data_IF_590206796492
#
_entry.id   IF_590206796492
#
_cell.length_a   1.000
_cell.length_b   1.000
_cell.length_c   1.000
_cell.angle_alpha   90.00
_cell.angle_beta   90.00
_cell.angle_gamma   90.00
#
_symmetry.space_group_name_H-M   'P 1'
#
loop_
_entity.id
_entity.type
_entity.pdbx_description
1 polymer ?
#
# COMPACT_ATOMS: atom_id res chain seq x y z
N UNK A 1 10.66 36.31 -7.48
CA UNK A 1 10.41 35.26 -7.65
C UNK A 1 11.95 33.84 -7.47
N UNK A 2 12.42 33.05 -6.19
CA UNK A 2 12.95 32.25 -5.97
C UNK A 2 13.30 31.41 -6.93
N UNK A 3 14.41 31.53 -7.62
CA UNK A 3 14.81 30.39 -8.76
C UNK A 3 14.81 28.88 -8.33
N UNK A 4 15.70 28.70 -6.97
CA UNK A 4 15.84 27.58 -6.12
C UNK A 4 14.11 27.26 -5.67
N UNK A 5 13.34 27.84 -5.21
CA UNK A 5 11.91 27.08 -4.83
C UNK A 5 11.08 26.50 -6.53
N UNK A 6 11.64 27.26 -7.38
CA UNK A 6 10.72 27.10 -8.52
C UNK A 6 11.23 25.73 -9.22
N UNK A 7 12.62 25.86 -9.08
CA UNK A 7 13.25 24.47 -8.90
C UNK A 7 13.03 23.03 -8.26
N UNK A 8 12.39 23.15 -7.02
CA UNK A 8 12.72 22.32 -6.56
C UNK A 8 10.90 21.51 -6.77
N UNK A 9 10.21 22.40 -6.89
CA UNK A 9 8.80 22.41 -7.56
C UNK A 9 8.80 21.58 -8.37
N UNK A 10 9.28 21.66 -9.90
CA UNK A 10 9.66 21.05 -10.82
C UNK A 10 10.01 19.67 -10.63
N UNK A 11 11.30 19.32 -10.12
CA UNK A 11 11.58 18.14 -9.68
C UNK A 11 10.29 17.00 -8.92
N UNK A 12 9.97 18.20 -7.79
CA UNK A 12 8.73 17.14 -7.31
C UNK A 12 7.26 16.58 -8.01
N UNK A 13 6.97 17.68 -8.85
CA UNK A 13 5.80 17.16 -9.89
C UNK A 13 7.01 16.10 -11.00
N UNK A 14 7.70 15.98 -11.26
CA UNK A 14 7.91 15.50 -12.24
C UNK A 14 8.15 13.86 -11.47
N UNK A 15 9.00 13.58 -10.06
CA UNK A 15 8.79 12.84 -9.36
C UNK A 15 7.55 12.20 -9.52
N UNK A 16 6.51 13.35 -8.40
CA UNK A 16 4.97 12.24 -8.54
C UNK A 16 4.52 12.26 -9.83
N UNK A 17 4.71 12.79 -11.16
CA UNK A 17 4.00 12.33 -12.28
C UNK A 17 5.03 10.66 -12.62
N UNK A 18 6.45 10.97 -12.59
CA UNK A 18 7.06 9.27 -12.64
C UNK A 18 6.69 8.52 -11.62
N UNK A 19 6.30 8.68 -10.71
CA UNK A 19 5.98 7.24 -9.62
C UNK A 19 3.62 7.49 -10.29
N UNK A 20 3.37 8.14 -10.55
CA UNK A 20 1.94 7.89 -10.53
C UNK A 20 2.27 6.95 -12.05
N UNK A 21 2.63 7.38 -13.16
CA UNK A 21 3.30 6.80 -14.20
C UNK A 21 3.65 5.05 -13.84
N UNK A 22 4.34 4.83 -13.01
CA UNK A 22 4.69 3.55 -12.27
C UNK A 22 3.75 2.82 -11.95
N UNK A 23 2.91 3.61 -11.13
CA UNK A 23 1.97 2.95 -10.29
C UNK A 23 0.53 2.34 -11.11
N UNK A 24 0.44 3.69 -12.38
CA UNK A 24 -0.79 3.16 -13.47
C UNK A 24 -0.22 2.31 -14.41
N UNK A 25 0.89 2.30 -14.48
CA UNK A 25 1.68 1.03 -15.63
C UNK A 25 1.71 -0.61 -14.82
N UNK A 26 1.87 -0.32 -13.65
CA UNK A 26 1.64 -1.82 -12.39
C UNK A 26 0.19 -2.15 -12.88
N UNK A 27 -0.88 -1.41 -13.32
CA UNK A 27 -2.26 -2.00 -13.83
C UNK A 27 -2.36 -2.73 -15.08
N UNK A 28 -1.40 -2.69 -15.64
CA UNK A 28 -1.20 -3.46 -16.92
C UNK A 28 -0.74 -4.86 -16.75
N UNK A 29 0.06 -4.85 -15.35
CA UNK A 29 1.40 -5.90 -15.02
C UNK A 29 2.01 -5.94 -14.05
N UNK A 30 0.90 -6.31 -13.05
CA UNK A 30 1.23 -6.48 -11.05
C UNK A 30 1.98 -6.82 -10.74
N UNK A 31 3.16 -7.47 -12.10
CA UNK A 31 4.48 -7.84 -11.46
C UNK A 31 5.61 -6.93 -11.58
N UNK A 32 5.21 -5.73 -11.93
CA UNK A 32 5.75 -4.60 -11.89
C UNK A 32 5.75 -3.89 -10.65
N UNK A 33 5.16 -3.66 -9.86
CA UNK A 33 4.69 -3.21 -8.36
C UNK A 33 5.67 -3.75 -7.33
N UNK A 34 6.67 -4.36 -7.78
CA UNK A 34 7.47 -5.17 -6.68
C UNK A 34 7.92 -3.82 -5.65
N UNK A 35 8.40 -3.08 -6.18
CA UNK A 35 9.13 -2.01 -5.02
C UNK A 35 8.53 -2.11 -3.99
N UNK A 36 7.45 -1.55 -3.42
CA UNK A 36 6.61 -2.18 -2.38
C UNK A 36 6.05 -2.98 -1.62
N UNK A 37 5.46 -3.98 -2.75
CA UNK A 37 5.09 -5.09 -2.13
C UNK A 37 5.69 -5.52 -0.90
N UNK A 38 6.84 -5.35 -0.81
CA UNK A 38 7.62 -6.25 0.66
C UNK A 38 6.63 -5.44 1.90
N UNK A 39 7.01 -4.12 2.09
CA UNK A 39 6.36 -3.44 2.44
C UNK A 39 4.57 -3.97 3.03
N UNK A 40 3.78 -3.84 1.67
CA UNK A 40 2.66 -3.36 1.46
C UNK A 40 2.11 -5.38 2.48
N UNK A 41 3.40 -6.35 2.13
CA UNK A 41 3.16 -7.70 3.15
C UNK A 41 3.49 -7.25 4.41
N UNK A 42 4.72 -6.52 4.74
CA UNK A 42 5.08 -7.05 6.15
C UNK A 42 3.94 -6.11 6.89
N UNK A 43 3.32 -4.94 6.70
CA UNK A 43 2.69 -4.46 7.11
C UNK A 43 0.85 -5.02 7.15
N UNK A 44 0.80 -5.89 5.82
CA UNK A 44 -0.30 -7.05 6.06
C UNK A 44 -0.24 -8.14 7.42
N UNK A 45 1.13 -8.69 6.91
CA UNK A 45 1.34 -9.59 8.31
C UNK A 45 1.12 -9.51 9.66
N UNK A 46 1.61 -7.84 10.04
CA UNK A 46 1.95 -7.14 11.26
C UNK A 46 0.43 -6.83 11.90
N UNK A 47 -0.59 -6.77 10.29
CA UNK A 47 -1.95 -7.00 10.89
C UNK A 47 -2.37 -7.20 11.95
N UNK A 48 -2.40 -9.11 10.88
CA UNK A 48 -3.11 -10.88 12.15
C UNK A 48 -2.55 -10.34 13.00
N UNK A 49 -1.38 -10.10 13.35
CA UNK A 49 -0.56 -9.78 15.10
C UNK A 49 -1.38 -8.79 15.58
N UNK A 50 -1.47 -7.54 15.26
CA UNK A 50 -1.83 -6.64 15.88
C UNK A 50 -3.38 -6.49 16.16
N UNK A 51 -3.91 -7.31 15.19
CA UNK A 51 -5.73 -7.51 15.36
C UNK A 51 -6.26 -8.59 15.64
N UNK A 52 -5.19 -9.46 15.49
CA UNK A 52 -5.62 -10.83 16.21
C UNK A 52 -6.18 -10.89 17.42
N UNK A 53 -5.55 -9.97 18.72
CA UNK A 53 -5.79 -9.92 19.60
C UNK A 53 -7.36 -9.49 20.31
N UNK A 54 -8.04 -9.01 19.36
CA UNK A 54 -9.65 -8.47 19.28
C UNK A 54 -10.64 -9.42 18.89
N UNK A 55 -9.32 -11.22 18.69
CA UNK A 55 -10.64 -12.24 17.87
C UNK A 55 -10.31 -12.87 16.28
N UNK A 56 -10.07 -13.75 15.92
CA UNK A 56 -9.92 -14.10 14.86
C UNK A 56 -10.54 -13.53 13.63
N UNK A 57 -12.14 -13.53 13.47
CA UNK A 57 -12.22 -12.57 12.02
C UNK A 57 -11.76 -11.32 11.90
N UNK A 58 -11.43 -10.29 13.07
CA UNK A 58 -10.98 -9.27 13.27
C UNK A 58 -9.53 -9.06 13.00
N UNK A 59 -8.53 -10.19 13.21
CA UNK A 59 -7.49 -10.64 12.88
C UNK A 59 -7.16 -10.70 11.71
N UNK A 60 -8.25 -11.18 10.87
CA UNK A 60 -8.17 -11.98 9.46
C UNK A 60 -8.38 -10.51 8.79
N UNK A 61 -9.44 -9.61 8.97
CA UNK A 61 -9.64 -8.43 8.20
C UNK A 61 -8.54 -7.46 8.76
N UNK A 62 -7.31 -7.87 9.73
CA UNK A 62 -6.66 -6.80 10.08
C UNK A 62 -5.02 -6.54 9.37
N UNK A 63 -5.05 -7.75 8.45
CA UNK A 63 -3.65 -7.77 7.07
C UNK A 63 -4.24 -6.57 6.40
N UNK A 64 -5.34 -6.51 6.00
CA UNK A 64 -5.41 -5.66 4.78
C UNK A 64 -5.76 -4.50 5.65
N UNK A 65 -6.23 -4.15 6.54
CA UNK A 65 -6.34 -2.77 7.47
C UNK A 65 -4.87 -2.80 7.44
N UNK A 66 -3.95 -2.84 8.14
CA UNK A 66 -3.29 -2.03 8.09
C UNK A 66 -2.12 -2.16 7.14
N UNK A 67 -2.22 -3.03 6.18
CA UNK A 67 -1.41 -2.49 4.99
C UNK A 67 -2.23 -1.30 4.57
N UNK A 68 -3.64 -0.71 4.90
CA UNK A 68 -3.80 0.28 4.12
C UNK A 68 -4.05 1.70 5.15
N UNK A 69 -3.96 1.07 6.43
CA UNK A 69 -4.01 2.41 7.46
C UNK A 69 -2.49 3.04 7.62
N UNK A 70 -1.93 2.56 7.81
CA UNK A 70 -0.30 2.74 7.29
C UNK A 70 0.20 3.87 6.58
N UNK A 71 0.41 3.32 5.29
CA UNK A 71 0.07 4.68 4.27
C UNK A 71 -0.77 5.69 4.59
N UNK A 72 -1.82 5.59 4.97
CA UNK A 72 -2.95 6.43 4.93
C UNK A 72 -2.71 7.42 6.56
N UNK A 73 -2.01 7.02 7.44
CA UNK A 73 -1.67 7.67 8.66
C UNK A 73 -0.50 8.31 8.68
N UNK A 74 0.44 7.79 7.77
CA UNK A 74 1.99 8.60 7.26
C UNK A 74 1.69 9.92 6.38
N UNK A 75 0.67 9.77 5.71
CA UNK A 75 0.04 10.89 4.36
C UNK A 75 -0.50 11.58 5.23
N UNK A 76 -1.43 11.45 6.28
CA UNK A 76 -2.21 12.32 7.02
C UNK A 76 -1.37 13.55 7.87
N UNK A 77 -0.15 12.66 8.22
CA UNK A 77 0.81 13.08 9.12
C UNK A 77 1.66 14.35 8.36
N UNK A 78 2.09 13.85 7.38
CA UNK A 78 2.98 14.76 6.38
C UNK A 78 1.56 15.74 5.86
N UNK A 79 0.45 15.67 5.58
CA UNK A 79 -0.32 16.79 5.32
C UNK A 79 -0.58 17.58 6.71
N UNK A 80 -0.80 17.16 7.61
CA UNK A 80 -0.92 18.13 8.24
C UNK A 80 0.15 18.97 9.16
N UNK A 81 1.75 18.53 8.31
CA UNK A 81 2.78 18.58 8.76
C UNK A 81 3.18 20.17 7.58
N UNK A 82 2.22 20.42 6.51
CA UNK A 82 2.12 21.24 5.63
C UNK A 82 3.54 20.64 4.67
N UNK A 83 3.39 19.29 4.31
CA UNK A 83 4.33 18.91 3.58
C UNK A 83 3.26 17.89 2.33
N UNK A 84 3.02 18.51 1.71
CA UNK A 84 2.26 18.09 0.45
C UNK A 84 2.62 17.28 -0.90
N UNK A 85 4.03 17.53 -0.81
CA UNK A 85 4.68 16.44 -1.78
C UNK A 85 4.51 15.40 -0.66
N UNK A 86 5.23 14.90 0.11
CA UNK A 86 5.15 13.70 0.93
C UNK A 86 4.01 13.03 1.02
N UNK A 87 3.37 13.87 1.63
CA UNK A 87 1.55 13.34 1.59
C UNK A 87 1.18 12.62 0.08
N UNK A 88 1.66 13.30 -0.99
CA UNK A 88 0.82 12.83 -2.11
C UNK A 88 1.68 11.43 -2.47
N UNK A 89 3.53 11.36 -2.25
CA UNK A 89 3.92 10.16 -2.37
C UNK A 89 3.15 8.79 -1.66
N UNK A 90 2.56 9.20 -0.20
CA UNK A 90 1.90 8.38 0.40
C UNK A 90 0.30 7.86 0.06
N UNK A 91 0.08 9.15 -0.18
CA UNK A 91 -1.45 8.81 -1.52
C UNK A 91 -1.11 7.69 -2.37
N UNK A 92 -0.53 8.37 -3.35
CA UNK A 92 0.54 7.02 -4.30
C UNK A 92 0.41 5.52 -3.75
N UNK A 93 1.49 5.21 -2.79
CA UNK A 93 1.27 3.77 -2.22
C UNK A 93 0.19 3.55 -1.59
N UNK A 94 -0.75 4.27 -1.30
CA UNK A 94 -2.35 3.61 -0.38
C UNK A 94 -3.12 3.14 -1.96
N UNK A 95 -3.07 3.66 -2.96
CA UNK A 95 -3.68 3.59 -4.20
C UNK A 95 -3.53 2.04 -4.77
N UNK A 96 -1.79 1.82 -4.45
CA UNK A 96 -1.34 1.18 -5.41
C UNK A 96 -1.37 -0.26 -4.76
N UNK A 97 -1.11 -0.38 -3.22
CA UNK A 97 -2.08 -1.23 -2.54
C UNK A 97 -3.40 -2.13 -3.23
N UNK A 98 -4.24 -1.42 -3.43
CA UNK A 98 -5.67 -1.99 -4.11
C UNK A 98 -5.13 -3.16 -5.12
N UNK A 99 -4.10 -2.75 -6.35
CA UNK A 99 -3.93 -3.89 -7.02
C UNK A 99 -3.81 -5.18 -6.47
N UNK A 100 -2.76 -5.41 -5.57
CA UNK A 100 -2.45 -6.40 -4.80
C UNK A 100 -3.37 -7.14 -4.18
N UNK A 101 -4.09 -6.45 -3.14
CA UNK A 101 -5.27 -6.53 -2.65
C UNK A 101 -6.30 -7.15 -3.26
N UNK A 102 -6.66 -7.03 -4.83
CA UNK A 102 -7.57 -7.21 -5.79
C UNK A 102 -7.55 -8.36 -6.34
N UNK A 103 -6.14 -8.88 -6.70
CA UNK A 103 -5.50 -10.35 -6.67
C UNK A 103 -5.45 -10.93 -5.62
N UNK A 104 -5.34 -10.47 -4.60
CA UNK A 104 -5.28 -11.38 -3.05
C UNK A 104 -6.72 -12.09 -2.92
N UNK A 105 -7.69 -11.20 -3.00
CA UNK A 105 -9.32 -11.22 -2.92
C UNK A 105 -9.47 -12.18 -4.39
N UNK A 106 -9.20 -12.07 -5.27
CA UNK A 106 -9.69 -13.27 -6.60
C UNK A 106 -9.15 -14.29 -6.11
N UNK A 107 -8.03 -14.75 -5.49
CA UNK A 107 -7.92 -15.67 -5.31
C UNK A 107 -8.48 -16.57 -4.26
N UNK A 108 -8.92 -15.89 -3.20
CA UNK A 108 -9.75 -16.27 -2.26
C UNK A 108 -10.69 -17.88 -2.13
N UNK A 109 -10.95 -18.47 -3.56
CA UNK A 109 -11.58 -19.37 -3.58
C UNK A 109 -10.90 -20.75 -4.14
N UNK A 110 -9.62 -20.14 -5.02
CA UNK A 110 -8.64 -21.35 -5.51
C UNK A 110 -7.10 -21.22 -4.76
N UNK A 111 -6.87 -20.14 -4.14
CA UNK A 111 -5.87 -20.22 -3.03
C UNK A 111 -4.75 -20.91 -3.66
N UNK A 112 -4.48 -20.20 -5.26
CA UNK A 112 -3.30 -20.99 -5.57
C UNK A 112 -2.22 -20.06 -5.06
N UNK A 113 -2.39 -18.79 -4.51
CA UNK A 113 -0.96 -18.18 -4.58
C UNK A 113 -0.40 -18.71 -3.15
N UNK A 114 1.20 -18.17 -3.00
CA UNK A 114 1.96 -18.88 -2.02
C UNK A 114 1.67 -18.05 -1.13
N UNK A 115 1.33 -18.63 0.03
CA UNK A 115 1.19 -17.29 1.72
C UNK A 115 2.64 -17.53 2.23
N UNK A 116 2.44 -16.29 2.84
CA UNK A 116 4.09 -16.19 3.63
C UNK A 116 3.66 -17.04 5.07
N UNK A 117 3.99 -17.84 5.65
CA UNK A 117 4.39 -18.30 6.65
C UNK A 117 3.14 -20.37 6.33
N UNK A 118 2.96 -20.03 5.11
CA UNK A 118 2.11 -21.01 4.93
C UNK A 118 0.40 -21.24 5.62
N UNK A 119 0.06 -19.76 6.15
CA UNK A 119 -1.31 -19.97 7.01
C UNK A 119 -2.39 -19.89 6.05
N UNK A 120 -3.46 -19.47 6.81
CA UNK A 120 -5.20 -19.82 6.15
C UNK A 120 -5.12 -18.89 5.07
N UNK A 121 -5.86 -19.14 3.85
CA UNK A 121 -5.79 -17.69 3.05
C UNK A 121 -6.97 -16.69 3.87
N UNK A 122 -6.78 -15.40 3.90
CA UNK A 122 -7.90 -14.68 4.85
C UNK A 122 -9.32 -14.36 4.46
N UNK A 123 -8.94 -13.77 2.91
CA UNK A 123 -10.50 -14.21 2.30
C UNK A 123 -11.29 -15.32 1.89
N UNK A 124 -10.30 -16.32 2.13
CA UNK A 124 -11.12 -17.94 1.60
C UNK A 124 -11.47 -18.58 3.24
N UNK A 125 -11.29 -17.64 4.45
CA UNK A 125 -11.55 -17.89 5.66
C UNK A 125 -13.18 -16.75 5.95
N UNK A 126 -12.71 -15.62 5.53
CA UNK A 126 -13.78 -14.32 6.04
C UNK A 126 -15.34 -14.92 4.64
#
# INVERSE_FOLDING_TARGET
MNFSRSFRGWIQAVMILALGFYVLYGAFDLRRLWLIDGANLLFHEAGHIFFGVFGEVIGFWGGTWLQLLMPLAIGVAFYCQGQPYSSSVMALWFGENFFGISVYIQDARAQNLPLVGGEIHDWGYL
#
